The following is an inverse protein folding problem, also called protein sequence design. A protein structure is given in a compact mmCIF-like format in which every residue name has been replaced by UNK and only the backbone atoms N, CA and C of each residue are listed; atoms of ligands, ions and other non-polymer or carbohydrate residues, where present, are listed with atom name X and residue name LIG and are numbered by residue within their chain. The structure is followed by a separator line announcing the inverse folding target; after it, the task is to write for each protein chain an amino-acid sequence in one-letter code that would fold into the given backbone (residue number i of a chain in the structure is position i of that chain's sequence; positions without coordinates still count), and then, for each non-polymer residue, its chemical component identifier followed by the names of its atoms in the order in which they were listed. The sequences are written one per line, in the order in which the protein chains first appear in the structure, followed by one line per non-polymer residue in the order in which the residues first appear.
data_IF_456086300109
#
_entry.id   IF_456086300109
#
_cell.length_a   1.000
_cell.length_b   1.000
_cell.length_c   1.000
_cell.angle_alpha   90.00
_cell.angle_beta   90.00
_cell.angle_gamma   90.00
#
_symmetry.space_group_name_H-M   'P 1'
#
loop_
_entity.id
_entity.type
_entity.pdbx_description
1 polymer ?
#
# COMPACT_ATOMS: atom_id res chain seq x y z
N UNK A 1 16.82 -17.23 -2.94
CA UNK A 1 16.39 -17.00 -1.80
C UNK A 1 15.02 -16.75 -2.02
N UNK A 2 14.13 -18.04 -1.12
CA UNK A 2 12.98 -17.60 -1.56
C UNK A 2 12.59 -16.09 -0.68
N UNK A 3 11.93 -15.20 -1.58
CA UNK A 3 11.42 -14.05 -1.01
C UNK A 3 10.03 -14.12 -0.46
N UNK A 4 10.16 -13.37 0.62
CA UNK A 4 9.14 -13.46 1.40
C UNK A 4 7.61 -13.30 0.78
N UNK A 5 7.80 -12.65 -0.56
CA UNK A 5 6.59 -12.18 -1.29
C UNK A 5 5.97 -13.58 -1.78
N UNK A 6 6.96 -14.74 -2.21
CA UNK A 6 6.37 -15.88 -2.89
C UNK A 6 6.31 -16.58 -2.10
N UNK A 7 5.94 -16.40 -0.03
CA UNK A 7 5.49 -17.55 0.53
C UNK A 7 4.31 -17.12 0.61
N UNK A 8 4.24 -15.45 0.83
CA UNK A 8 2.70 -15.18 1.45
C UNK A 8 1.96 -15.42 0.34
N UNK A 9 2.57 -15.41 -1.29
CA UNK A 9 1.66 -15.25 -2.34
C UNK A 9 1.10 -16.48 -2.10
N UNK A 10 1.63 -17.61 -1.79
CA UNK A 10 1.60 -18.85 -1.82
C UNK A 10 0.42 -19.74 -0.60
N UNK A 11 0.52 -18.62 0.17
CA UNK A 11 -0.18 -19.17 1.79
C UNK A 11 -1.73 -18.41 1.37
N UNK A 12 -2.41 -18.32 2.82
CA UNK A 12 -3.23 -17.80 3.14
C UNK A 12 -3.44 -16.29 3.82
N UNK A 13 -2.52 -15.38 3.44
CA UNK A 13 -2.18 -14.55 3.43
C UNK A 13 -2.04 -13.72 1.89
N UNK A 14 -2.19 -14.20 1.06
CA UNK A 14 -2.48 -13.82 -0.33
C UNK A 14 -3.87 -12.96 -0.52
N UNK A 15 -3.42 -11.95 -1.42
CA UNK A 15 -5.00 -11.23 -1.75
C UNK A 15 -4.62 -10.81 -3.50
N UNK A 16 -5.47 -10.12 -3.98
CA UNK A 16 -5.76 -9.37 -5.22
C UNK A 16 -4.50 -8.43 -5.42
N UNK A 17 -4.50 -7.45 -3.53
CA UNK A 17 -2.95 -6.42 -3.97
C UNK A 17 -1.79 -7.20 -3.73
N UNK A 18 -1.73 -7.95 -3.68
CA UNK A 18 -0.60 -8.60 -3.39
C UNK A 18 -0.08 -9.32 -5.05
N UNK A 19 -1.19 -10.26 -5.50
CA UNK A 19 -0.62 -10.15 -6.95
C UNK A 19 -0.29 -9.06 -7.94
N UNK A 20 -1.00 -7.94 -7.68
CA UNK A 20 -1.22 -7.02 -8.89
C UNK A 20 -0.01 -5.84 -8.42
N UNK A 21 0.55 -5.28 -7.48
CA UNK A 21 1.57 -4.42 -6.72
C UNK A 21 2.52 -5.28 -6.23
N UNK A 22 2.85 -6.05 -5.88
CA UNK A 22 3.64 -6.45 -4.52
C UNK A 22 5.55 -6.29 -4.94
N UNK A 23 5.72 -7.15 -6.43
CA UNK A 23 6.58 -6.83 -7.37
C UNK A 23 6.71 -5.47 -7.65
N UNK A 24 6.31 -4.86 -8.28
CA UNK A 24 6.40 -3.50 -8.93
C UNK A 24 7.12 -2.58 -7.60
N UNK A 25 6.06 -2.65 -6.76
CA UNK A 25 6.25 -1.71 -5.56
C UNK A 25 7.83 -2.12 -4.74
N UNK A 26 7.88 -3.20 -5.09
CA UNK A 26 9.41 -3.20 -4.49
C UNK A 26 10.63 -3.28 -5.36
N UNK A 27 10.14 -2.85 -6.51
CA UNK A 27 10.73 -2.99 -7.64
C UNK A 27 11.38 -0.94 -7.42
N UNK A 28 10.31 -0.49 -6.76
CA UNK A 28 10.14 0.93 -6.92
C UNK A 28 9.54 1.16 -8.00
N UNK A 29 8.78 1.10 -8.51
CA UNK A 29 8.04 1.17 -9.86
C UNK A 29 6.63 1.71 -9.24
N UNK A 30 6.18 2.96 -8.78
CA UNK A 30 4.57 3.28 -8.56
C UNK A 30 4.23 4.07 -9.61
N UNK A 31 4.08 3.59 -10.70
CA UNK A 31 3.09 3.61 -11.79
C UNK A 31 1.59 3.76 -11.48
N UNK A 32 0.86 4.95 -11.60
CA UNK A 32 -0.38 4.54 -11.00
C UNK A 32 -1.09 3.51 -11.60
N UNK A 33 -1.73 2.52 -11.31
CA UNK A 33 -3.27 1.97 -11.79
C UNK A 33 -4.19 2.26 -10.86
N UNK A 34 -3.77 2.65 -9.95
CA UNK A 34 -4.58 3.54 -9.05
C UNK A 34 -3.83 4.10 -8.42
N UNK A 35 -4.27 5.96 -8.34
CA UNK A 35 -3.49 6.84 -7.60
C UNK A 35 -4.06 6.60 -6.14
N UNK A 36 -3.08 6.69 -5.29
CA UNK A 36 -3.21 7.01 -3.74
C UNK A 36 -4.19 7.89 -3.15
N UNK A 37 -4.49 9.10 -3.71
CA UNK A 37 -5.26 9.90 -4.31
C UNK A 37 -6.62 9.44 -4.17
N UNK A 38 -6.96 8.54 -5.58
CA UNK A 38 -8.26 8.00 -5.47
C UNK A 38 -8.51 7.04 -4.62
N UNK A 39 -7.54 6.36 -3.70
CA UNK A 39 -7.30 5.23 -2.74
C UNK A 39 -8.12 5.84 -1.82
N UNK A 40 -7.53 7.35 -1.36
CA UNK A 40 -7.98 7.74 0.00
C UNK A 40 -9.04 7.79 0.04
N UNK A 41 -9.37 9.04 -1.15
CA UNK A 41 -10.96 9.41 -1.24
C UNK A 41 -12.13 8.22 -1.17
N UNK A 42 -11.72 7.13 -1.83
CA UNK A 42 -12.72 5.62 -1.58
C UNK A 42 -12.60 5.25 -0.16
N UNK A 43 -11.66 5.10 0.05
CA UNK A 43 -11.55 4.42 1.47
C UNK A 43 -12.14 5.48 2.76
N UNK A 44 -12.37 6.87 2.33
CA UNK A 44 -12.92 7.68 2.94
C UNK A 44 -14.50 7.46 3.10
N UNK A 45 -15.14 7.50 1.73
CA UNK A 45 -16.15 7.20 1.54
C UNK A 45 -16.85 5.83 2.23
N UNK A 46 -16.10 4.73 2.13
CA UNK A 46 -15.56 3.82 3.26
C UNK A 46 -16.39 3.63 4.51
N UNK A 47 -15.42 4.80 5.46
CA UNK A 47 -14.93 4.60 6.49
C UNK A 47 -16.87 5.59 6.71
N UNK A 48 -17.25 6.82 6.10
CA UNK A 48 -18.72 7.53 5.92
C UNK A 48 -19.76 6.61 6.26
N UNK A 49 -20.20 5.40 5.06
CA UNK A 49 -20.38 4.75 4.73
C UNK A 49 -20.45 3.61 6.31
N UNK A 50 -19.24 2.89 6.62
CA UNK A 50 -19.46 2.11 8.12
C UNK A 50 -20.51 2.83 9.49
N UNK A 51 -19.55 4.17 9.36
CA UNK A 51 -20.27 5.42 10.49
C UNK A 51 -22.01 4.91 10.38
N UNK A 52 -22.57 5.63 8.98
CA UNK A 52 -23.98 5.85 8.76
C UNK A 52 -24.52 4.44 9.43
N UNK A 53 -24.02 3.38 8.92
CA UNK A 53 -24.67 2.04 8.69
C UNK A 53 -24.52 1.77 11.01
N UNK A 54 -23.54 2.60 11.86
CA UNK A 54 -23.37 2.57 13.13
C UNK A 54 -22.75 1.12 13.28
N UNK A 55 -21.48 0.96 12.45
CA UNK A 55 -20.51 -0.16 12.24
C UNK A 55 -19.58 0.19 12.66
N UNK A 56 -18.47 -0.45 13.17
CA UNK A 56 -17.13 -0.06 13.59
C UNK A 56 -16.41 0.70 12.39
N UNK A 57 -15.81 1.37 12.74
CA UNK A 57 -14.81 2.24 11.50
C UNK A 57 -13.19 1.81 11.29
N UNK A 58 -12.42 1.56 12.91
CA UNK A 58 -11.19 0.99 13.01
C UNK A 58 -10.23 0.55 12.09
N UNK A 59 -10.14 -0.04 11.22
CA UNK A 59 -9.32 -0.74 10.34
C UNK A 59 -9.29 0.40 9.25
N UNK A 60 -10.14 0.72 8.57
CA UNK A 60 -10.61 1.83 7.16
C UNK A 60 -10.12 3.14 8.03
N UNK A 61 -10.47 3.44 9.08
CA UNK A 61 -9.84 4.77 9.65
C UNK A 61 -8.61 4.66 9.54
N UNK A 62 -8.15 3.50 10.11
CA UNK A 62 -6.48 3.83 10.01
C UNK A 62 -5.68 4.00 8.72
N UNK A 63 -6.12 3.04 7.47
CA UNK A 63 -5.89 3.47 6.08
C UNK A 63 -5.92 4.78 5.78
N UNK A 64 -7.45 4.78 6.38
CA UNK A 64 -7.51 6.56 5.49
C UNK A 64 -6.44 7.23 5.85
N UNK A 65 -6.42 7.30 7.22
CA UNK A 65 -5.17 8.39 7.68
C UNK A 65 -3.80 7.94 7.33
N UNK A 66 -3.76 6.61 7.00
CA UNK A 66 -2.22 6.26 6.48
C UNK A 66 -1.80 6.84 5.14
N UNK A 67 -2.86 6.59 4.30
CA UNK A 67 -2.88 7.21 2.67
C UNK A 67 -2.71 8.74 3.16
N UNK A 68 -3.37 9.22 3.66
CA UNK A 68 -3.70 10.86 4.05
C UNK A 68 -2.12 11.61 3.84
N UNK A 69 -1.63 10.76 4.94
CA UNK A 69 0.04 10.61 5.58
C UNK A 69 0.55 11.08 4.58
N UNK A 70 0.64 9.78 3.45
CA UNK A 70 1.61 9.65 2.15
C UNK A 70 0.95 10.55 1.01
N UNK A 71 -0.27 10.98 1.18
CA UNK A 71 -0.67 11.52 0.24
C UNK A 71 0.28 13.41 0.31
N UNK A 72 0.33 13.64 1.87
CA UNK A 72 1.06 14.69 2.66
C UNK A 72 2.82 15.03 2.48
N UNK A 73 3.48 13.74 2.51
CA UNK A 73 4.15 13.05 2.22
C UNK A 73 4.82 13.57 0.49
N UNK A 74 3.93 14.13 -0.32
CA UNK A 74 3.73 14.36 -2.02
C UNK A 74 3.92 12.74 -2.71
N UNK A 75 2.68 11.56 -2.26
CA UNK A 75 2.85 10.44 -2.96
C UNK A 75 1.70 10.57 -3.16
N UNK A 76 0.50 11.37 -3.73
CA UNK A 76 -0.80 11.20 -4.15
C UNK A 76 -0.77 11.07 -5.91
N UNK A 77 -0.43 11.25 -5.98
CA UNK A 77 -0.27 10.57 -7.66
C UNK A 77 0.45 9.48 -7.92
N UNK A 78 1.00 9.10 -6.96
CA UNK A 78 1.77 7.75 -7.32
C UNK A 78 0.57 6.70 -7.21
N UNK A 79 0.93 5.39 -7.35
CA UNK A 79 0.09 3.88 -7.09
C UNK A 79 -0.54 4.30 -5.46
N UNK A 80 -1.32 3.65 -5.47
CA UNK A 80 -1.86 3.68 -3.74
C UNK A 80 -0.66 2.48 -2.61
N UNK A 81 0.01 2.01 -3.71
CA UNK A 81 0.99 0.86 -2.10
C UNK A 81 2.10 2.10 -1.97
N UNK A 82 2.14 3.02 -2.82
CA UNK A 82 3.34 4.25 -2.59
C UNK A 82 3.13 4.65 -0.65
N UNK A 83 2.48 4.22 -0.36
CA UNK A 83 1.68 4.19 1.43
C UNK A 83 3.12 3.01 1.94
N UNK A 84 3.89 2.36 0.77
CA UNK A 84 4.63 2.12 1.93
C UNK A 84 6.12 2.73 2.22
N UNK A 85 6.05 3.94 1.46
CA UNK A 85 7.06 5.30 2.26
C UNK A 85 7.05 5.46 3.29
N UNK A 86 5.55 5.84 4.07
CA UNK A 86 5.42 6.12 4.92
C UNK A 86 6.17 5.61 5.86
N UNK A 87 5.95 4.29 6.17
CA UNK A 87 6.68 2.85 6.35
C UNK A 87 8.21 2.98 7.03
N UNK A 88 8.68 3.22 5.38
CA UNK A 88 10.05 3.58 5.39
C UNK A 88 10.84 4.46 5.73
N UNK A 89 10.06 6.02 6.06
CA UNK A 89 10.38 7.08 6.21
C UNK A 89 10.40 7.07 8.24
N UNK A 90 9.40 6.35 8.41
CA UNK A 90 9.20 6.19 10.26
C UNK A 90 10.53 4.66 10.55
N UNK A 91 10.78 4.30 9.52
CA UNK A 91 11.14 2.87 9.81
C UNK A 91 12.90 3.32 9.74
N UNK A 92 13.09 3.99 8.33
CA UNK A 92 14.70 4.37 8.53
C UNK A 92 15.53 3.90 7.50
N UNK A 93 14.71 2.75 6.57
CA UNK A 93 14.97 1.52 6.12
C UNK A 93 13.87 1.85 4.61
N UNK A 94 14.88 1.15 3.38
CA UNK A 94 14.01 1.15 2.11
C UNK A 94 13.32 -0.23 2.28
N UNK A 95 11.88 -0.87 1.97
CA UNK A 95 11.76 -1.96 1.26
C UNK A 95 12.04 -2.23 -0.22
N UNK A 96 12.93 -2.67 -0.37
CA UNK A 96 13.51 -2.96 -1.82
C UNK A 96 13.50 -4.27 -1.92
N UNK A 97 13.23 -5.09 -3.49
CA UNK A 97 14.00 -6.36 -3.69
C UNK A 97 15.45 -5.72 -4.03
N UNK A 98 16.51 -6.39 -3.92
CA UNK A 98 17.77 -6.50 -4.56
C UNK A 98 17.78 -6.31 -5.55
N UNK A 99 18.70 -5.28 -6.37
CA UNK A 99 18.43 -5.87 -7.52
C UNK A 99 19.32 -6.93 -8.07
N UNK A 100 18.80 -7.46 -9.37
CA UNK A 100 19.46 -8.36 -9.92
C UNK A 100 20.26 -8.01 -10.33
N UNK A 101 21.44 -9.28 -9.80
CA UNK A 101 22.65 -9.11 -10.28
C UNK A 101 22.67 -9.73 -11.57
N UNK A 102 23.78 -8.83 -11.90
CA UNK A 102 23.36 -9.00 -13.96
C UNK A 102 25.00 -10.33 -13.62
N UNK A 103 25.03 -11.48 -13.28
CA UNK A 103 25.98 -12.51 -13.29
C UNK A 103 25.60 -13.62 -13.62
#
# INVERSE_FOLDING_TARGET
MIQVIDIISSAGGNSGMMDLYSRSTLHRDFEPLMSLANATKDVGYYVDWLEDAGLPTFMASAVHQTYALAAIMGHAEKSCTAVIKVYEDLGGMEARLPEESKF
#
